data_IF_313114965494
#
_entry.id   IF_313114965494
#
_cell.length_a   1.000
_cell.length_b   1.000
_cell.length_c   1.000
_cell.angle_alpha   90.00
_cell.angle_beta   90.00
_cell.angle_gamma   90.00
#
_symmetry.space_group_name_H-M   'P 1'
#
loop_
_entity.id
_entity.type
_entity.pdbx_description
1 polymer ?
#
# COMPACT_ATOMS: atom_id res chain seq x y z
N UNK A 1 -18.13 -14.86 -41.25
CA UNK A 1 -18.56 -13.78 -41.38
C UNK A 1 -19.01 -12.60 -39.96
N UNK A 2 -18.01 -11.90 -39.80
CA UNK A 2 -18.22 -10.93 -38.18
C UNK A 2 -19.84 -10.73 -38.56
N UNK A 3 -20.19 -11.36 -37.08
CA UNK A 3 -21.25 -10.72 -36.99
C UNK A 3 -21.28 -9.31 -36.25
N UNK A 4 -22.80 -8.81 -36.27
CA UNK A 4 -22.89 -7.39 -35.63
C UNK A 4 -22.36 -8.02 -34.49
N UNK A 5 -22.79 -8.81 -33.12
CA UNK A 5 -22.58 -9.26 -32.14
C UNK A 5 -21.35 -9.31 -31.98
N UNK A 6 -20.47 -10.00 -33.13
CA UNK A 6 -19.04 -9.97 -32.89
C UNK A 6 -18.48 -8.83 -32.88
N UNK A 7 -18.60 -7.57 -33.47
CA UNK A 7 -18.34 -5.82 -33.55
C UNK A 7 -18.62 -5.24 -32.18
N UNK A 8 -19.68 -5.75 -31.59
CA UNK A 8 -20.33 -4.90 -30.64
C UNK A 8 -19.48 -5.68 -29.32
N UNK A 9 -19.31 -7.18 -29.39
CA UNK A 9 -18.53 -7.83 -28.40
C UNK A 9 -16.81 -6.94 -28.36
N UNK A 10 -16.46 -7.01 -29.35
CA UNK A 10 -14.88 -6.50 -29.73
C UNK A 10 -15.51 -5.05 -29.36
N UNK A 11 -15.73 -4.23 -29.54
CA UNK A 11 -16.30 -2.72 -29.84
C UNK A 11 -16.24 -2.65 -27.51
N UNK A 12 -17.49 -3.08 -27.04
CA UNK A 12 -17.38 -3.44 -25.69
C UNK A 12 -16.51 -3.66 -24.85
N UNK A 13 -15.56 -4.80 -25.03
CA UNK A 13 -14.27 -5.32 -24.81
C UNK A 13 -13.65 -4.61 -24.47
N UNK A 14 -12.85 -3.66 -26.05
CA UNK A 14 -12.08 -2.32 -25.71
C UNK A 14 -12.24 -1.09 -25.37
N UNK A 15 -13.18 -0.84 -25.37
CA UNK A 15 -13.51 0.27 -24.31
C UNK A 15 -13.76 -0.32 -23.10
N UNK A 16 -14.03 -0.98 -22.28
CA UNK A 16 -14.46 -1.82 -21.22
C UNK A 16 -12.56 -1.65 -20.79
N UNK A 17 -11.92 -1.65 -21.36
CA UNK A 17 -10.26 -2.59 -21.30
C UNK A 17 -9.82 -0.96 -21.50
N UNK A 18 -10.04 -0.18 -22.42
CA UNK A 18 -9.11 1.34 -22.03
C UNK A 18 -9.72 1.98 -20.60
N UNK A 19 -10.82 1.97 -20.07
CA UNK A 19 -11.25 2.02 -18.74
C UNK A 19 -11.09 1.73 -17.54
N UNK A 20 -10.64 0.14 -17.73
CA UNK A 20 -9.95 -0.67 -17.01
C UNK A 20 -8.59 -0.56 -16.59
N UNK A 21 -8.05 -0.27 -18.12
CA UNK A 21 -6.32 -0.26 -17.75
C UNK A 21 -6.27 1.37 -17.44
N UNK A 22 -6.61 2.35 -17.74
CA UNK A 22 -6.91 3.47 -16.79
C UNK A 22 -6.88 3.64 -15.40
N UNK A 23 -7.97 2.91 -15.24
CA UNK A 23 -8.11 2.62 -13.85
C UNK A 23 -7.36 1.49 -12.96
N UNK A 24 -6.74 0.74 -13.61
CA UNK A 24 -5.37 -0.09 -13.35
C UNK A 24 -3.85 0.86 -12.70
N UNK A 25 -3.73 1.39 -13.87
CA UNK A 25 -2.44 3.03 -14.02
C UNK A 25 -3.13 3.93 -13.32
N UNK A 26 -3.87 4.33 -12.53
CA UNK A 26 -4.16 4.85 -11.41
C UNK A 26 -4.25 4.51 -10.64
N UNK A 27 -4.34 3.03 -10.31
CA UNK A 27 -4.69 2.28 -9.27
C UNK A 27 -2.86 2.08 -8.80
N UNK A 28 -2.38 1.67 -9.89
CA UNK A 28 -1.01 1.37 -9.36
C UNK A 28 0.06 2.81 -8.97
N UNK A 29 0.31 3.88 -9.78
CA UNK A 29 0.16 5.14 -9.41
C UNK A 29 -0.09 5.40 -7.60
N UNK A 30 -1.46 4.83 -7.47
CA UNK A 30 -1.81 5.32 -6.55
C UNK A 30 -1.01 4.34 -4.91
N UNK A 31 -1.34 3.20 -5.38
CA UNK A 31 -0.24 2.31 -4.19
C UNK A 31 1.05 2.64 -4.69
N UNK A 32 1.75 2.76 -5.47
CA UNK A 32 2.99 3.33 -5.54
C UNK A 32 3.33 4.86 -4.94
N UNK A 33 2.47 5.69 -4.81
CA UNK A 33 2.82 7.17 -3.83
C UNK A 33 1.79 6.84 -2.62
N UNK A 34 0.63 5.89 -2.05
CA UNK A 34 0.58 5.93 -1.33
C UNK A 34 0.59 4.85 -0.20
N UNK A 35 0.62 3.53 -0.68
CA UNK A 35 1.26 2.35 -0.20
C UNK A 35 2.62 2.12 0.01
N UNK A 36 3.57 2.67 -0.61
CA UNK A 36 5.05 2.37 -0.34
C UNK A 36 5.13 3.79 0.65
N UNK A 37 5.12 4.83 0.92
CA UNK A 37 5.45 5.33 2.06
C UNK A 37 4.84 5.11 3.33
N UNK A 38 3.66 4.11 2.94
CA UNK A 38 2.73 3.81 4.46
C UNK A 38 3.78 2.33 4.49
N UNK A 39 4.10 1.67 3.70
CA UNK A 39 4.99 0.58 4.18
C UNK A 39 6.22 0.69 4.59
N UNK A 40 6.70 1.61 4.33
CA UNK A 40 8.37 2.18 4.86
C UNK A 40 7.76 2.88 6.09
N UNK A 41 7.06 3.25 6.36
CA UNK A 41 6.34 4.44 7.45
C UNK A 41 6.39 3.54 8.59
N UNK A 42 5.13 2.25 8.92
CA UNK A 42 5.49 0.76 9.05
C UNK A 42 6.41 0.06 9.72
N UNK A 43 7.47 -0.08 8.55
CA UNK A 43 8.67 -0.42 8.58
C UNK A 43 9.21 0.03 10.13
N UNK A 44 9.61 1.43 9.35
CA UNK A 44 10.45 2.14 10.65
C UNK A 44 9.32 2.78 12.18
N UNK A 45 8.41 2.60 11.95
CA UNK A 45 7.80 2.88 13.20
C UNK A 45 7.40 1.68 13.90
N UNK A 46 8.04 0.14 13.72
CA UNK A 46 8.57 -0.88 14.31
C UNK A 46 10.13 -0.87 14.73
N UNK A 47 10.90 -0.01 14.38
CA UNK A 47 12.22 0.36 14.98
C UNK A 47 12.31 1.23 16.26
N UNK A 48 11.08 2.67 15.61
CA UNK A 48 11.37 3.70 16.60
C UNK A 48 10.57 3.29 17.64
N UNK A 49 9.44 2.42 17.70
CA UNK A 49 8.57 1.46 18.89
C UNK A 49 9.13 1.44 19.92
N UNK A 50 10.32 -0.15 19.09
CA UNK A 50 11.38 -1.04 19.66
C UNK A 50 12.38 -0.02 20.64
N UNK A 51 12.65 1.04 19.82
CA UNK A 51 13.87 1.57 20.54
C UNK A 51 13.72 2.91 21.82
N UNK A 52 12.11 3.25 21.48
CA UNK A 52 11.46 3.75 22.76
C UNK A 52 10.85 2.78 23.65
N UNK A 53 10.60 1.54 23.57
CA UNK A 53 10.64 0.44 24.71
C UNK A 53 11.50 0.59 25.13
N UNK A 54 13.19 0.10 24.66
CA UNK A 54 13.92 -0.22 25.30
C UNK A 54 14.56 0.96 26.25
N UNK A 55 14.47 2.17 25.60
CA UNK A 55 14.78 3.61 26.43
C UNK A 55 13.77 3.29 27.55
N UNK A 56 12.48 3.17 27.57
CA UNK A 56 11.40 2.68 28.85
C UNK A 56 11.85 2.22 29.68
N UNK A 57 12.16 0.18 29.17
CA UNK A 57 13.08 -0.39 29.89
C UNK A 57 13.81 -0.02 30.57
N UNK A 58 15.00 0.84 30.57
CA UNK A 58 16.35 0.98 30.75
C UNK A 58 16.08 1.77 32.07
N UNK A 59 14.90 3.18 31.61
CA UNK A 59 14.89 3.79 32.92
C UNK A 59 14.16 3.05 34.15
N UNK A 60 13.11 2.16 33.77
CA UNK A 60 12.47 1.32 34.76
C UNK A 60 13.47 0.41 35.91
N UNK A 61 14.32 -0.18 34.66
CA UNK A 61 15.80 -0.71 35.30
C UNK A 61 16.31 -0.07 36.66
N UNK A 62 16.47 1.57 35.90
CA UNK A 62 17.23 2.48 36.99
C UNK A 62 16.47 2.61 38.26
N UNK A 63 15.13 3.03 37.81
CA UNK A 63 14.25 3.13 39.01
C UNK A 63 14.34 2.05 40.21
N UNK A 64 14.26 0.82 39.67
CA UNK A 64 13.98 -0.46 40.52
C UNK A 64 15.31 -0.80 40.95
N UNK A 65 16.27 -0.63 40.34
CA UNK A 65 18.29 -0.32 41.25
C UNK A 65 17.23 0.54 42.27
N UNK A 66 17.47 1.52 42.42
CA UNK A 66 16.87 2.57 43.40
C UNK A 66 16.15 2.50 44.91
N UNK A 67 15.20 1.19 44.34
CA UNK A 67 14.82 1.22 45.86
C UNK A 67 14.67 -0.26 46.57
#
# INVERSE_FOLDING_TARGET
MVTEFGLFYVGGMSLLFVFWAYGLVSFVLDVKNKLIPLVRQYRRGRRRQKEEAEREAEREERERQLY
#
